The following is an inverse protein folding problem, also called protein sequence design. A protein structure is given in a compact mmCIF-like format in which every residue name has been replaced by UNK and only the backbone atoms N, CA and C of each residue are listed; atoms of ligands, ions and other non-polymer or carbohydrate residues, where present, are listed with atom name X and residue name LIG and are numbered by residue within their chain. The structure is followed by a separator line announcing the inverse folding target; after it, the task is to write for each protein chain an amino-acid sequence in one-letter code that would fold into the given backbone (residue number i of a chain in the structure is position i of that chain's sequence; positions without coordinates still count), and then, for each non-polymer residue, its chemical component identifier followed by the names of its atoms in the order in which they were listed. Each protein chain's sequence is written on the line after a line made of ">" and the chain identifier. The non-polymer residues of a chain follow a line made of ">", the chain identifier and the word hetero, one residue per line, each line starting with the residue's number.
data_IF_975780369604
#
_entry.id   IF_975780369604
#
_cell.length_a   1.000
_cell.length_b   1.000
_cell.length_c   1.000
_cell.angle_alpha   90.00
_cell.angle_beta   90.00
_cell.angle_gamma   90.00
#
_symmetry.space_group_name_H-M   'P 1'
#
loop_
_entity.id
_entity.type
_entity.pdbx_description
1 polymer ?
#
# COMPACT_ATOMS: atom_id res chain seq x y z
N UNK A 1 5.91 7.98 3.22
CA UNK A 1 5.70 7.95 4.53
C UNK A 1 7.04 8.61 4.78
N UNK A 2 7.99 7.90 4.89
CA UNK A 2 9.81 8.60 5.20
C UNK A 2 10.15 9.75 3.93
N UNK A 3 9.77 9.53 3.26
CA UNK A 3 9.97 10.52 2.35
C UNK A 3 9.63 12.40 2.48
N UNK A 4 8.02 11.72 2.94
CA UNK A 4 7.29 13.00 3.75
C UNK A 4 7.77 13.69 4.76
N UNK A 5 7.96 12.48 5.56
CA UNK A 5 8.78 12.55 6.86
C UNK A 5 10.91 13.78 6.75
N UNK A 6 11.77 13.01 5.67
CA UNK A 6 12.33 13.81 5.26
C UNK A 6 12.36 15.03 4.84
N UNK A 7 10.90 15.62 3.47
CA UNK A 7 10.66 16.60 3.34
C UNK A 7 10.46 17.62 4.43
N UNK A 8 9.73 17.35 5.74
CA UNK A 8 9.75 17.65 6.74
C UNK A 8 11.03 18.29 7.84
N UNK A 9 11.69 17.94 7.67
CA UNK A 9 12.70 18.03 8.36
C UNK A 9 13.73 18.69 7.67
N UNK A 10 13.97 19.04 6.31
CA UNK A 10 14.69 19.32 5.13
C UNK A 10 13.85 21.07 5.15
N UNK A 11 12.73 21.08 5.60
CA UNK A 11 11.63 22.66 5.94
C UNK A 11 12.26 22.51 6.88
N UNK A 12 12.92 22.51 7.98
CA UNK A 12 13.22 22.72 9.29
C UNK A 12 12.67 22.56 10.93
N UNK A 13 11.81 21.50 10.54
CA UNK A 13 11.03 20.84 11.52
C UNK A 13 12.28 19.66 12.21
N UNK A 14 12.19 19.52 13.69
CA UNK A 14 13.16 18.60 14.42
C UNK A 14 12.55 17.47 14.24
N UNK A 15 13.90 16.83 14.01
CA UNK A 15 13.44 15.18 13.92
C UNK A 15 12.58 14.53 15.30
N UNK A 16 12.94 15.30 15.99
CA UNK A 16 12.49 14.82 17.47
C UNK A 16 11.00 14.77 17.66
N UNK A 17 10.35 15.88 16.66
CA UNK A 17 8.94 16.32 16.61
C UNK A 17 8.34 15.12 15.32
N UNK A 18 8.80 14.72 15.12
CA UNK A 18 8.45 13.41 14.18
C UNK A 18 8.59 11.59 14.89
N UNK A 19 7.28 11.34 14.75
CA UNK A 19 7.36 10.05 15.39
C UNK A 19 6.34 9.61 14.35
N UNK A 20 7.08 8.36 13.95
CA UNK A 20 7.31 7.17 12.76
C UNK A 20 7.09 5.92 13.49
N UNK A 21 5.46 5.30 13.39
CA UNK A 21 5.16 3.65 13.75
C UNK A 21 4.97 2.82 12.40
N UNK A 22 5.23 1.74 12.71
CA UNK A 22 4.91 0.75 11.81
C UNK A 22 4.47 -0.40 12.11
N UNK A 23 3.31 -0.56 11.89
CA UNK A 23 2.15 -2.07 12.68
C UNK A 23 2.58 -3.36 12.51
N UNK A 24 3.72 -3.07 11.35
CA UNK A 24 4.30 -4.91 10.80
C UNK A 24 4.75 -5.68 11.76
N UNK A 25 5.40 -4.74 12.28
CA UNK A 25 6.77 -5.02 13.33
C UNK A 25 6.42 -6.16 14.10
N UNK A 26 7.09 -6.75 13.82
CA UNK A 26 6.55 -8.13 14.72
C UNK A 26 6.71 -7.80 16.06
N UNK A 27 7.69 -7.15 16.62
CA UNK A 27 7.47 -6.77 18.39
C UNK A 27 5.93 -6.63 18.78
N UNK A 28 5.17 -5.90 18.07
CA UNK A 28 4.00 -5.36 18.58
C UNK A 28 2.97 -6.60 18.36
N UNK A 29 2.82 -7.53 19.69
CA UNK A 29 2.08 -8.28 20.05
C UNK A 29 0.25 -8.03 20.19
N UNK A 30 0.03 -6.94 20.39
CA UNK A 30 -1.47 -6.34 20.68
C UNK A 30 -1.49 -5.52 20.04
N UNK A 31 -2.75 -5.28 18.73
CA UNK A 31 -2.80 -4.12 17.78
C UNK A 31 -4.19 -3.42 18.32
N UNK A 32 -4.19 -2.27 18.86
CA UNK A 32 -5.39 -1.99 19.35
C UNK A 32 -5.00 -0.58 19.86
N UNK A 33 -6.42 0.31 20.10
CA UNK A 33 -6.13 1.87 20.16
C UNK A 33 -5.35 2.08 21.83
N UNK A 34 -5.21 1.36 22.47
CA UNK A 34 -4.69 1.01 23.90
C UNK A 34 -3.20 1.56 23.21
N UNK A 35 -2.30 0.55 22.52
CA UNK A 35 -1.13 0.24 22.42
C UNK A 35 -1.15 1.58 21.36
N UNK A 36 -1.76 2.22 20.73
CA UNK A 36 -1.91 3.69 20.11
C UNK A 36 -1.49 4.91 21.58
N UNK A 37 -1.84 4.55 22.26
CA UNK A 37 -2.51 5.87 23.31
C UNK A 37 -0.93 5.68 23.72
N UNK A 38 -0.54 4.34 24.24
CA UNK A 38 0.77 4.15 25.02
C UNK A 38 1.63 4.72 24.14
N UNK A 39 1.95 3.97 23.04
CA UNK A 39 3.04 5.19 22.37
C UNK A 39 3.20 6.22 22.16
N UNK A 40 2.20 6.93 22.08
CA UNK A 40 1.70 8.90 22.08
C UNK A 40 2.68 9.22 23.99
N UNK A 41 1.64 8.43 24.55
CA UNK A 41 2.35 8.91 25.95
C UNK A 41 4.21 8.43 25.40
N UNK A 42 4.36 7.34 26.36
CA UNK A 42 5.66 7.26 25.87
C UNK A 42 6.41 7.64 25.04
N UNK A 43 6.20 8.22 23.81
CA UNK A 43 7.02 9.33 23.22
C UNK A 43 6.92 10.57 23.97
N UNK A 44 5.85 10.90 24.47
CA UNK A 44 5.76 12.46 24.96
C UNK A 44 6.90 12.33 26.47
N UNK A 45 6.93 11.41 27.34
CA UNK A 45 7.92 10.97 28.58
C UNK A 45 8.99 11.05 28.33
N UNK A 46 9.57 10.46 26.94
CA UNK A 46 11.19 10.46 26.64
C UNK A 46 11.47 12.09 26.08
N UNK A 47 10.48 12.95 25.30
CA UNK A 47 11.21 14.15 24.77
C UNK A 47 9.71 15.47 25.10
N UNK A 48 10.68 16.34 25.58
CA UNK A 48 10.34 17.72 26.22
C UNK A 48 9.88 18.47 24.63
N UNK A 49 8.53 18.52 23.84
CA UNK A 49 8.19 18.58 23.16
C UNK A 49 7.77 20.27 23.07
N UNK A 50 7.87 21.30 22.46
CA UNK A 50 7.52 22.88 22.46
C UNK A 50 6.27 22.80 21.14
N UNK A 51 6.20 22.20 20.42
CA UNK A 51 4.88 22.10 19.60
C UNK A 51 4.60 20.27 19.33
N UNK A 52 3.32 20.99 18.57
CA UNK A 52 2.78 19.57 18.55
C UNK A 52 3.10 18.71 17.57
N UNK A 53 3.21 17.33 17.47
CA UNK A 53 4.33 16.25 16.68
C UNK A 53 3.63 15.88 15.82
N UNK A 54 4.14 15.76 14.04
CA UNK A 54 4.11 14.83 13.52
C UNK A 54 4.01 13.26 13.74
N UNK A 55 3.05 12.23 13.39
CA UNK A 55 2.97 11.17 13.81
C UNK A 55 2.39 10.74 12.56
N UNK A 56 3.06 9.57 12.43
CA UNK A 56 3.06 8.65 11.22
C UNK A 56 2.87 7.43 11.45
N UNK A 57 1.77 7.04 11.12
CA UNK A 57 1.44 5.95 11.15
C UNK A 57 0.35 5.19 10.18
N UNK A 58 2.29 3.89 9.95
CA UNK A 58 1.76 3.59 9.01
C UNK A 58 1.35 1.27 9.21
N UNK A 59 0.70 1.28 7.77
CA UNK A 59 -0.37 -0.14 7.86
C UNK A 59 -1.08 -0.06 9.23
N UNK A 60 -1.74 0.79 9.40
CA UNK A 60 -2.45 1.77 10.53
C UNK A 60 -4.05 0.48 10.76
N UNK A 61 -4.36 -0.07 9.76
CA UNK A 61 -5.34 -0.97 9.30
C UNK A 61 -5.43 -2.26 10.00
N UNK A 62 -4.44 -2.79 10.51
CA UNK A 62 -4.08 -3.63 11.46
C UNK A 62 -4.66 -3.25 12.50
N UNK A 63 -4.36 -2.43 13.14
CA UNK A 63 -4.57 -1.80 14.80
C UNK A 63 -6.34 -1.49 14.52
N UNK A 64 -6.50 -2.70 15.57
CA UNK A 64 -8.12 -2.15 15.97
C UNK A 64 -8.62 -0.92 16.73
N UNK A 65 -10.26 -0.19 16.44
CA UNK A 65 -10.26 0.95 16.84
C UNK A 65 -9.48 2.03 16.81
N UNK A 66 -8.51 1.68 15.65
CA UNK A 66 -7.57 2.68 15.67
C UNK A 66 -7.91 4.55 15.27
N UNK A 67 -9.62 4.32 14.41
CA UNK A 67 -9.97 5.73 13.92
C UNK A 67 -10.31 6.21 15.29
N UNK A 68 -10.95 5.91 16.37
CA UNK A 68 -11.36 6.84 17.17
C UNK A 68 -10.38 7.48 17.74
N UNK A 69 -9.46 6.67 17.85
CA UNK A 69 -8.21 7.45 18.56
C UNK A 69 -7.37 8.58 17.76
N UNK A 70 -7.13 8.20 16.29
CA UNK A 70 -6.84 9.28 15.20
C UNK A 70 -7.94 10.66 15.63
N UNK A 71 -9.32 10.26 15.73
CA UNK A 71 -10.14 10.78 15.42
C UNK A 71 -10.05 11.80 16.58
N UNK A 72 -10.28 11.57 18.12
CA UNK A 72 -9.68 12.28 19.38
C UNK A 72 -8.89 13.07 19.23
N UNK A 73 -7.54 12.42 18.96
CA UNK A 73 -6.67 12.82 18.64
C UNK A 73 -6.63 14.62 17.76
N UNK A 74 -6.82 14.35 16.76
CA UNK A 74 -7.21 15.44 16.12
C UNK A 74 -8.27 16.82 16.41
N UNK A 75 -9.07 16.02 17.00
CA UNK A 75 -10.06 17.28 17.92
C UNK A 75 -9.69 17.97 19.09
N UNK A 76 -9.07 16.76 19.88
CA UNK A 76 -7.90 17.50 21.00
C UNK A 76 -6.83 18.51 20.21
N UNK A 77 -6.43 18.39 19.44
CA UNK A 77 -5.16 19.16 17.66
C UNK A 77 -3.99 18.67 19.07
N UNK A 78 -3.92 17.67 19.72
CA UNK A 78 -2.58 17.14 20.06
C UNK A 78 -1.56 16.54 18.89
N UNK A 79 -1.71 16.23 17.86
CA UNK A 79 -0.79 16.22 17.14
C UNK A 79 -0.94 15.86 15.30
N UNK A 80 -0.21 16.55 14.58
CA UNK A 80 -0.03 15.84 13.52
C UNK A 80 -0.52 14.86 12.70
N UNK A 81 -1.47 14.03 12.40
CA UNK A 81 -1.39 12.77 11.88
C UNK A 81 -1.59 12.22 10.49
N UNK A 82 -0.74 11.08 10.29
CA UNK A 82 -0.20 10.86 8.47
C UNK A 82 -0.52 9.45 8.97
N UNK A 83 -1.86 8.61 8.22
CA UNK A 83 -2.06 7.39 8.39
C UNK A 83 -1.77 7.02 6.95
N UNK A 84 -1.09 5.31 6.59
CA UNK A 84 -1.20 4.86 5.35
C UNK A 84 -1.27 3.40 5.87
N UNK A 85 -1.66 2.42 4.68
CA UNK A 85 -2.15 1.02 4.74
C UNK A 85 -2.07 0.73 2.95
N UNK A 86 -2.00 -0.10 3.04
CA UNK A 86 -1.82 -0.91 1.58
C UNK A 86 -3.33 -1.80 1.45
N UNK A 87 -4.48 -1.90 1.84
CA UNK A 87 -5.54 -2.15 2.06
C UNK A 87 -7.34 -1.31 1.47
N UNK A 88 -8.20 -2.17 1.02
CA UNK A 88 -8.86 -1.14 0.59
C UNK A 88 -9.98 -0.88 2.20
N UNK A 89 -9.55 -1.92 3.43
CA UNK A 89 -9.85 -1.34 4.62
C UNK A 89 -10.38 -0.03 4.78
N UNK A 90 -8.97 0.86 4.62
CA UNK A 90 -8.54 2.36 4.80
C UNK A 90 -9.70 3.05 3.75
N UNK A 91 -10.41 2.48 2.73
CA UNK A 91 -11.60 3.12 2.15
C UNK A 91 -12.70 2.52 2.57
N UNK A 92 -13.29 2.08 3.87
CA UNK A 92 -13.92 1.11 3.79
C UNK A 92 -15.15 2.05 4.09
N UNK A 93 -16.31 2.13 3.86
CA UNK A 93 -17.45 3.41 3.85
C UNK A 93 -17.62 3.76 5.87
N UNK A 94 -17.39 2.97 6.41
CA UNK A 94 -17.47 3.06 7.97
C UNK A 94 -16.26 4.17 8.39
N UNK A 95 -15.38 3.48 8.02
CA UNK A 95 -13.89 4.64 8.40
C UNK A 95 -13.96 6.27 7.53
N UNK A 96 -14.92 6.17 6.13
CA UNK A 96 -15.02 7.50 5.76
C UNK A 96 -16.11 8.30 6.39
N UNK A 97 -17.07 7.48 7.45
CA UNK A 97 -18.49 7.85 8.29
C UNK A 97 -17.70 8.75 9.54
N UNK A 98 -16.84 7.62 10.02
CA UNK A 98 -15.87 8.45 11.19
C UNK A 98 -15.17 9.47 11.36
N UNK A 99 -14.33 9.61 10.11
CA UNK A 99 -13.85 10.75 9.99
C UNK A 99 -14.48 11.62 8.73
N UNK A 100 -15.71 11.47 8.28
CA UNK A 100 -15.71 12.44 7.46
C UNK A 100 -15.65 13.93 7.47
N UNK A 101 -14.90 14.54 6.30
CA UNK A 101 -14.44 16.68 6.65
C UNK A 101 -13.79 16.33 7.58
N UNK A 102 -12.63 15.76 7.93
CA UNK A 102 -11.49 15.46 8.95
C UNK A 102 -10.32 14.85 8.38
N UNK A 103 -10.28 14.71 7.11
CA UNK A 103 -9.36 13.77 6.27
C UNK A 103 -9.31 14.30 5.08
N UNK A 104 -8.17 14.00 4.86
CA UNK A 104 -7.59 14.07 3.20
C UNK A 104 -7.13 13.35 2.19
N UNK A 105 -7.95 12.24 1.67
CA UNK A 105 -7.50 11.29 1.46
C UNK A 105 -6.22 11.63 -0.16
N UNK A 106 -5.66 10.40 -0.13
CA UNK A 106 -4.07 10.03 -1.00
C UNK A 106 -4.10 9.13 -1.47
N UNK A 107 -4.64 8.48 -3.20
CA UNK A 107 -4.18 7.28 -3.52
C UNK A 107 -3.16 7.46 -4.13
N UNK A 108 -1.97 6.60 -4.20
CA UNK A 108 -1.08 6.73 -4.52
C UNK A 108 -0.86 5.27 -5.20
N UNK A 109 -0.99 5.79 -6.60
CA UNK A 109 -0.80 4.94 -7.92
C UNK A 109 0.74 4.62 -8.31
N UNK A 110 1.03 2.92 -8.87
CA UNK A 110 2.04 2.86 -9.45
C UNK A 110 2.27 4.35 -10.35
N UNK A 111 3.59 3.76 -11.20
CA UNK A 111 3.89 5.21 -11.90
C UNK A 111 2.67 4.96 -13.01
N UNK A 112 2.58 6.29 -13.36
CA UNK A 112 2.10 6.24 -15.34
C UNK A 112 3.21 5.93 -16.09
N UNK A 113 2.85 6.00 -17.42
CA UNK A 113 3.80 5.63 -18.25
C UNK A 113 4.64 7.04 -18.41
N UNK A 114 4.28 8.51 -17.76
CA UNK A 114 5.10 9.06 -18.16
C UNK A 114 6.30 9.44 -16.78
N UNK A 115 5.62 8.58 -15.56
CA UNK A 115 7.08 8.49 -14.67
C UNK A 115 7.61 7.95 -14.75
N UNK A 116 7.36 6.18 -15.50
CA UNK A 116 8.20 5.43 -16.02
C UNK A 116 8.93 5.25 -16.99
N UNK A 117 9.04 6.63 -18.05
CA UNK A 117 9.72 7.11 -18.19
C UNK A 117 10.87 8.09 -17.92
N UNK A 118 10.56 8.66 -17.10
CA UNK A 118 11.31 9.72 -16.33
C UNK A 118 12.00 9.00 -15.31
N UNK A 119 11.68 7.49 -15.05
CA UNK A 119 12.38 6.52 -13.90
C UNK A 119 13.77 5.95 -14.60
N UNK A 120 13.06 6.11 -16.06
CA UNK A 120 14.22 5.13 -16.95
C UNK A 120 15.10 6.34 -17.72
N UNK A 121 14.92 7.67 -16.90
CA UNK A 121 16.17 8.88 -17.47
C UNK A 121 15.34 9.50 -18.94
N UNK A 122 13.94 9.40 -19.14
CA UNK A 122 13.18 9.57 -20.58
C UNK A 122 12.60 10.69 -19.90
N UNK A 123 13.12 12.02 -20.45
CA UNK A 123 12.24 12.93 -20.50
C UNK A 123 11.46 13.18 -21.90
N UNK A 124 10.36 13.84 -22.01
CA UNK A 124 9.29 14.04 -22.80
C UNK A 124 9.10 15.48 -22.56
N UNK A 125 9.40 16.86 -23.05
CA UNK A 125 9.09 17.89 -22.77
C UNK A 125 8.07 18.45 -23.82
N UNK A 126 8.28 18.17 -24.91
CA UNK A 126 7.31 18.10 -26.03
C UNK A 126 7.53 17.29 -26.90
N UNK A 127 5.97 17.40 -28.22
CA UNK A 127 5.69 16.34 -28.72
C UNK A 127 6.54 15.88 -29.86
N UNK A 128 7.64 16.79 -30.07
CA UNK A 128 8.57 16.36 -30.89
C UNK A 128 9.54 15.22 -30.16
N UNK A 129 9.52 15.53 -28.88
CA UNK A 129 10.75 14.55 -28.28
C UNK A 129 9.97 12.94 -28.13
N UNK A 130 8.48 12.77 -28.61
CA UNK A 130 8.05 11.34 -28.73
C UNK A 130 8.60 11.16 -30.22
N UNK A 131 8.84 11.68 -31.26
CA UNK A 131 9.15 11.90 -32.25
C UNK A 131 10.43 10.68 -32.30
N UNK A 132 11.16 12.08 -31.56
CA UNK A 132 13.35 11.45 -31.95
C UNK A 132 13.55 10.35 -31.25
N UNK A 133 12.80 10.58 -30.19
CA UNK A 133 12.80 9.26 -29.07
C UNK A 133 12.11 7.92 -29.19
N UNK A 134 11.30 7.85 -30.59
CA UNK A 134 10.50 6.82 -30.70
C UNK A 134 10.59 5.48 -30.30
N UNK A 135 11.48 5.29 -30.91
CA UNK A 135 12.50 3.80 -30.99
C UNK A 135 12.32 3.22 -29.40
N UNK A 136 13.08 4.19 -28.24
CA UNK A 136 13.20 4.14 -26.92
C UNK A 136 11.84 3.86 -26.15
N UNK A 137 10.98 4.61 -26.55
CA UNK A 137 9.68 4.70 -25.68
C UNK A 137 8.79 3.57 -26.10
N UNK A 138 8.97 3.07 -27.50
CA UNK A 138 8.20 2.06 -27.55
C UNK A 138 8.99 0.66 -26.84
N UNK A 139 9.71 0.56 -26.99
CA UNK A 139 10.70 -0.73 -25.70
C UNK A 139 10.64 -0.61 -24.54
N UNK A 140 10.30 0.99 -23.93
CA UNK A 140 10.01 0.90 -22.77
C UNK A 140 8.26 0.62 -22.64
N UNK A 141 7.36 1.37 -23.30
CA UNK A 141 6.55 0.64 -23.51
C UNK A 141 5.60 -0.68 -23.40
N UNK A 142 6.99 -1.59 -24.02
CA UNK A 142 6.57 -3.05 -24.13
C UNK A 142 6.84 -3.88 -22.84
N UNK A 143 8.19 -3.06 -22.03
CA UNK A 143 8.74 -3.77 -20.60
C UNK A 143 7.47 -2.90 -19.84
N UNK A 144 6.57 -1.75 -19.81
CA UNK A 144 5.37 -1.72 -18.98
C UNK A 144 4.56 -2.41 -19.16
N UNK A 145 4.48 -3.04 -20.08
CA UNK A 145 3.30 -3.92 -20.73
C UNK A 145 3.47 -5.38 -20.13
N UNK A 146 4.54 -5.60 -20.07
CA UNK A 146 5.04 -6.93 -19.58
C UNK A 146 5.60 -7.16 -18.23
N UNK A 147 6.14 -5.90 -17.61
CA UNK A 147 6.36 -5.87 -15.79
C UNK A 147 5.65 -5.09 -15.07
N UNK A 148 5.06 -4.14 -15.49
CA UNK A 148 3.91 -3.14 -14.94
C UNK A 148 4.95 -2.27 -14.63
N UNK A 149 4.29 -1.51 -13.54
CA UNK A 149 4.89 -0.15 -13.40
C UNK A 149 5.21 0.64 -11.98
N UNK A 150 4.85 -0.78 -10.85
CA UNK A 150 5.70 -0.45 -9.61
C UNK A 150 7.29 0.37 -9.84
N UNK A 151 7.43 1.01 -8.68
CA UNK A 151 8.54 1.89 -8.17
C UNK A 151 9.64 1.01 -8.55
N UNK A 152 9.81 0.06 -7.55
CA UNK A 152 11.04 -0.80 -7.81
C UNK A 152 11.32 -2.14 -8.64
N UNK A 153 9.94 -2.38 -9.34
CA UNK A 153 10.43 -3.14 -10.67
C UNK A 153 10.42 -1.89 -11.97
N UNK A 154 10.33 -1.04 -11.76
CA UNK A 154 10.98 0.09 -12.91
C UNK A 154 12.59 0.01 -12.54
N UNK A 155 13.22 0.11 -11.63
CA UNK A 155 14.33 0.44 -10.94
C UNK A 155 15.20 -0.20 -10.92
N UNK A 156 15.17 -2.18 -10.89
CA UNK A 156 15.32 -3.04 -11.08
C UNK A 156 15.75 -3.86 -12.08
N UNK A 157 16.83 -4.70 -11.69
CA UNK A 157 16.74 -5.72 -13.12
C UNK A 157 16.15 -6.64 -13.28
N UNK A 158 15.85 -7.46 -11.93
CA UNK A 158 15.63 -8.72 -11.50
C UNK A 158 13.77 -8.81 -11.35
N UNK A 159 13.31 -7.52 -12.66
CA UNK A 159 11.86 -7.48 -12.36
C UNK A 159 10.61 -8.79 -12.06
N UNK A 160 11.07 -9.84 -12.53
CA UNK A 160 10.16 -11.28 -12.55
C UNK A 160 10.05 -11.40 -11.58
N UNK A 161 11.56 -11.95 -10.19
CA UNK A 161 11.82 -12.00 -9.10
C UNK A 161 10.90 -11.33 -8.04
N UNK A 162 10.99 -9.87 -8.21
CA UNK A 162 10.11 -8.67 -7.57
C UNK A 162 9.03 -8.88 -7.91
N UNK A 163 7.99 -9.19 -8.96
CA UNK A 163 6.85 -10.09 -9.60
C UNK A 163 6.44 -10.55 -8.30
N UNK A 164 6.95 -11.97 -8.87
CA UNK A 164 6.45 -13.19 -8.16
C UNK A 164 6.74 -13.44 -6.94
N UNK A 165 7.57 -12.17 -6.00
CA UNK A 165 7.65 -11.87 -4.52
C UNK A 165 6.18 -11.16 -3.53
N UNK A 166 5.89 -10.16 -4.71
CA UNK A 166 4.72 -9.52 -4.60
C UNK A 166 3.35 -10.32 -4.94
N UNK A 167 3.40 -10.79 -5.57
CA UNK A 167 2.43 -12.32 -6.11
C UNK A 167 1.89 -12.73 -4.79
N UNK A 168 3.24 -13.34 -4.39
CA UNK A 168 3.24 -14.73 -3.19
C UNK A 168 2.91 -14.13 -1.77
N UNK A 169 3.57 -12.75 -1.96
CA UNK A 169 3.35 -11.51 -0.45
C UNK A 169 1.49 -11.58 -0.39
N UNK A 170 1.06 -11.09 -1.54
CA UNK A 170 -0.41 -10.62 -1.83
C UNK A 170 -1.03 -12.20 -1.37
N UNK A 171 -0.95 -13.19 -1.78
CA UNK A 171 -1.73 -14.60 -2.02
C UNK A 171 -1.32 -15.02 -0.48
N UNK A 172 -0.25 -15.08 0.15
CA UNK A 172 0.05 -15.56 1.40
C UNK A 172 -0.93 -14.52 2.66
N UNK A 173 -0.03 -13.38 2.95
CA UNK A 173 -0.07 -12.90 3.65
C UNK A 173 -1.74 -11.82 3.54
N UNK A 174 -2.11 -11.33 2.32
CA UNK A 174 -3.43 -10.18 2.44
C UNK A 174 -4.24 -11.19 2.00
N UNK A 175 -3.98 -12.80 1.74
CA UNK A 175 -5.50 -13.73 1.18
C UNK A 175 -5.07 -14.50 2.47
N UNK A 176 -4.70 -15.40 2.43
CA UNK A 176 -4.41 -16.36 3.22
C UNK A 176 -4.21 -16.48 4.56
N UNK A 177 -3.18 -15.97 5.49
CA UNK A 177 -3.37 -15.43 6.71
C UNK A 177 -4.24 -14.79 6.91
N UNK A 178 -5.39 -13.63 6.44
CA UNK A 178 -6.16 -12.68 6.97
C UNK A 178 -7.31 -13.13 6.99
N UNK A 179 -7.70 -14.03 6.16
CA UNK A 179 -9.05 -15.09 5.44
C UNK A 179 -9.06 -16.51 5.98
N UNK A 180 -7.55 -16.77 6.80
CA UNK A 180 -7.40 -18.19 7.40
C UNK A 180 -8.01 -19.44 6.18
N UNK A 181 -7.75 -19.00 5.25
CA UNK A 181 -7.77 -19.98 4.12
C UNK A 181 -7.32 -21.22 4.59
N UNK A 182 -7.89 -22.41 4.35
CA UNK A 182 -7.20 -23.76 4.65
C UNK A 182 -6.73 -24.44 3.64
N UNK A 183 -6.89 -23.68 2.13
CA UNK A 183 -6.16 -24.28 1.02
C UNK A 183 -5.34 -22.81 0.00
N UNK A 184 -4.46 -22.69 0.64
CA UNK A 184 -3.35 -22.13 -0.41
C UNK A 184 -3.30 -22.23 -1.69
N UNK A 185 -2.88 -23.67 -1.84
CA UNK A 185 -2.77 -24.07 -3.46
C UNK A 185 -3.81 -23.67 -4.26
N UNK A 186 -5.14 -23.92 -3.84
CA UNK A 186 -6.15 -23.64 -4.56
C UNK A 186 -6.83 -22.48 -5.03
N UNK A 187 -5.96 -21.77 -4.08
CA UNK A 187 -6.33 -20.44 -4.20
C UNK A 187 -5.07 -19.65 -5.18
N UNK A 188 -3.55 -20.26 -5.12
CA UNK A 188 -3.16 -19.92 -6.19
C UNK A 188 -3.04 -20.73 -7.72
N UNK A 189 -3.95 -21.34 -7.68
CA UNK A 189 -4.36 -22.01 -8.96
C UNK A 189 -5.47 -21.40 -9.21
N UNK A 190 -5.89 -20.42 -8.55
CA UNK A 190 -7.31 -19.59 -9.14
C UNK A 190 -6.35 -18.83 -9.45
N UNK A 191 -5.71 -18.06 -8.85
CA UNK A 191 -5.30 -16.60 -9.13
C UNK A 191 -4.46 -17.19 -10.42
N UNK A 192 -3.84 -18.08 -10.82
CA UNK A 192 -3.58 -18.43 -11.89
C UNK A 192 -4.32 -18.52 -12.89
N UNK A 193 -5.54 -19.40 -12.75
CA UNK A 193 -6.44 -19.48 -13.82
C UNK A 193 -6.86 -18.07 -14.53
N UNK A 194 -7.36 -17.15 -13.22
CA UNK A 194 -7.86 -15.97 -14.29
C UNK A 194 -6.90 -15.14 -14.44
N UNK A 195 -5.36 -15.40 -14.29
CA UNK A 195 -4.33 -14.49 -14.90
C UNK A 195 -4.17 -14.76 -16.09
N UNK A 196 -4.16 -15.97 -16.75
CA UNK A 196 -3.97 -16.81 -17.65
C UNK A 196 -5.27 -16.54 -18.49
N UNK A 197 -6.34 -15.91 -18.37
CA UNK A 197 -7.57 -16.35 -19.27
C UNK A 197 -8.26 -14.91 -18.38
N UNK A 198 -7.44 -13.70 -18.77
CA UNK A 198 -7.73 -12.24 -18.41
C UNK A 198 -8.89 -11.95 -20.13
N UNK A 199 -9.85 -11.36 -19.62
CA UNK A 199 -10.93 -11.00 -20.65
C UNK A 199 -11.71 -11.86 -21.28
N UNK A 200 -11.36 -13.41 -20.52
CA UNK A 200 -12.09 -14.51 -21.06
C UNK A 200 -13.59 -14.94 -19.70
N UNK A 201 -14.41 -14.72 -20.78
CA UNK A 201 -16.23 -15.34 -19.33
C UNK A 201 -16.22 -16.35 -18.74
N UNK A 202 -16.07 -17.03 -17.76
CA UNK A 202 -15.62 -18.02 -16.89
C UNK A 202 -16.91 -17.94 -16.24
N UNK A 203 -17.10 -19.22 -16.35
CA UNK A 203 -18.35 -20.35 -15.54
C UNK A 203 -17.88 -21.20 -14.43
N UNK A 204 -18.63 -21.13 -13.18
CA UNK A 204 -18.40 -21.75 -11.98
C UNK A 204 -18.39 -23.14 -12.18
N UNK A 205 -18.59 -23.84 -13.38
CA UNK A 205 -18.46 -24.77 -13.67
C UNK A 205 -16.82 -25.24 -14.49
N UNK A 206 -16.50 -24.52 -15.35
CA UNK A 206 -15.26 -24.34 -15.44
C UNK A 206 -14.17 -24.09 -14.29
N UNK A 207 -14.62 -23.31 -12.89
CA UNK A 207 -13.79 -23.26 -12.25
C UNK A 207 -13.18 -24.40 -11.46
N UNK A 208 -14.89 -25.32 -11.04
CA UNK A 208 -14.91 -26.44 -10.42
C UNK A 208 -14.00 -27.43 -11.49
N UNK A 209 -14.43 -27.68 -12.74
CA UNK A 209 -13.24 -28.49 -13.31
C UNK A 209 -11.88 -28.41 -13.08
N UNK A 210 -11.65 -27.21 -13.37
CA UNK A 210 -9.85 -26.79 -12.78
C UNK A 210 -9.90 -26.86 -11.74
N UNK A 211 -10.22 -26.40 -10.93
CA UNK A 211 -9.03 -26.35 -9.77
C UNK A 211 -10.09 -28.19 -8.67
N UNK A 212 -10.82 -28.71 -9.71
CA UNK A 212 -11.15 -30.14 -8.59
C UNK A 212 -11.96 -30.06 -7.44
N UNK A 213 -12.22 -28.76 -6.98
CA UNK A 213 -13.30 -28.51 -5.91
C UNK A 213 -14.63 -28.92 -6.11
N UNK A 214 -15.69 -28.86 -4.89
CA UNK A 214 -16.95 -28.74 -4.91
C UNK A 214 -17.81 -27.52 -5.63
N UNK A 215 -18.39 -27.25 -5.90
CA UNK A 215 -19.53 -26.64 -7.03
C UNK A 215 -19.75 -25.16 -5.36
N UNK A 216 -20.60 -25.98 -4.20
CA UNK A 216 -20.49 -24.94 -3.07
C UNK A 216 -19.32 -24.51 -2.57
N UNK A 217 -18.16 -24.19 -3.37
CA UNK A 217 -16.99 -24.21 -2.58
C UNK A 217 -16.28 -22.79 -3.38
N UNK A 218 -17.16 -23.07 -5.13
CA UNK A 218 -16.52 -22.26 -5.95
C UNK A 218 -17.62 -20.83 -6.10
N UNK A 219 -18.73 -21.42 -5.65
CA UNK A 219 -20.02 -20.12 -5.59
C UNK A 219 -19.96 -19.60 -3.91
#
# INVERSE_FOLDING_TARGET
>A
MKQLAKKLTDEGLDKKQILIVNFEDPRFTQLDSKLLQKIYETYLESLNLEDKPYIFLDEIQEVEDWERWVRMMHELGKAKIIVSGSNAKLLSKELSTLLTGRHIDLTIFPLSFREFLFFNNIEVKEELDIISKKIEINRLLKEYFEFGSFPEVALNPEKGQILLSYFDDVVNKDLVRRYRIRKPEKLKSLAMFYLSNISSQTTFNALRKHLSISTSTVE
#
